data_IF_693283164424
#
_entry.id   IF_693283164424
#
_cell.length_a   1.000
_cell.length_b   1.000
_cell.length_c   1.000
_cell.angle_alpha   90.00
_cell.angle_beta   90.00
_cell.angle_gamma   90.00
#
_symmetry.space_group_name_H-M   'P 1'
#
loop_
_entity.id
_entity.type
_entity.pdbx_description
1 polymer ?
#
# COMPACT_ATOMS: atom_id res chain seq x y z
N UNK A 1 -16.60 4.00 -7.47
CA UNK A 1 -15.70 2.75 -6.95
C UNK A 1 -14.56 2.84 -6.05
N UNK A 2 -14.46 2.30 -5.27
CA UNK A 2 -13.75 2.19 -3.54
C UNK A 2 -12.56 1.38 -4.46
N UNK A 3 -11.51 2.23 -3.95
CA UNK A 3 -10.02 1.77 -4.30
C UNK A 3 -9.21 1.46 -3.10
N UNK A 4 -8.65 0.51 -3.21
CA UNK A 4 -7.62 -0.06 -1.98
C UNK A 4 -6.46 0.57 -2.34
N UNK A 5 -5.47 0.94 -1.67
CA UNK A 5 -4.64 1.35 -1.58
C UNK A 5 -3.46 0.77 -0.33
N UNK A 6 -2.33 -0.07 -0.69
CA UNK A 6 -0.97 -0.57 0.07
C UNK A 6 0.12 -0.27 -0.07
N UNK A 7 0.85 -0.70 0.64
CA UNK A 7 2.44 -0.64 0.44
C UNK A 7 3.29 -0.55 1.38
N UNK A 8 4.35 -0.09 1.11
CA UNK A 8 5.77 0.15 2.09
C UNK A 8 5.28 0.97 2.82
N UNK A 9 6.36 0.52 4.26
CA UNK A 9 6.00 1.93 5.21
C UNK A 9 6.90 3.01 4.49
N UNK A 10 7.23 4.23 5.84
CA UNK A 10 7.75 5.14 5.02
C UNK A 10 9.04 4.90 5.42
N UNK A 11 10.41 4.40 5.72
CA UNK A 11 11.70 3.81 6.54
C UNK A 11 12.51 3.70 4.45
N UNK A 12 11.29 2.67 4.32
CA UNK A 12 11.28 2.48 2.75
C UNK A 12 11.56 3.41 1.41
N UNK A 13 11.46 4.68 1.99
CA UNK A 13 11.28 6.08 0.89
C UNK A 13 12.09 6.79 1.32
N UNK A 14 13.16 7.47 0.01
CA UNK A 14 13.58 8.22 0.21
C UNK A 14 12.87 9.62 0.42
N UNK A 15 13.37 11.02 0.60
CA UNK A 15 12.26 11.96 0.28
C UNK A 15 12.16 11.82 -1.29
N UNK A 16 12.26 11.62 -2.29
CA UNK A 16 12.42 11.69 -3.72
C UNK A 16 11.31 10.54 -4.17
N UNK A 17 11.50 9.43 -3.31
CA UNK A 17 10.80 8.24 -3.42
C UNK A 17 9.31 8.61 -3.29
N UNK A 18 9.06 9.64 -1.50
CA UNK A 18 8.14 9.63 -1.04
C UNK A 18 7.02 10.77 -1.80
N UNK A 19 7.67 11.68 -2.34
CA UNK A 19 7.15 12.81 -3.84
C UNK A 19 6.91 11.98 -4.81
N UNK A 20 7.49 11.07 -5.61
CA UNK A 20 6.88 10.07 -6.38
C UNK A 20 5.78 9.13 -6.37
N UNK A 21 5.58 8.41 -4.90
CA UNK A 21 4.14 7.79 -4.17
C UNK A 21 3.08 8.77 -4.02
N UNK A 22 3.26 9.87 -3.40
CA UNK A 22 2.54 10.75 -3.61
C UNK A 22 1.59 11.10 -4.38
N UNK A 23 2.82 11.42 -5.48
CA UNK A 23 1.95 11.87 -6.94
C UNK A 23 1.38 10.70 -7.35
N UNK A 24 1.44 9.56 -7.52
CA UNK A 24 0.98 8.55 -8.09
C UNK A 24 -0.48 7.87 -7.31
N UNK A 25 -0.35 8.20 -6.07
CA UNK A 25 -1.59 8.16 -5.14
C UNK A 25 -2.60 9.33 -5.58
N UNK A 26 -2.03 10.50 -5.69
CA UNK A 26 -3.27 11.53 -6.13
C UNK A 26 -3.81 11.27 -7.93
N UNK A 27 -3.28 10.77 -8.47
CA UNK A 27 -3.30 10.50 -9.69
C UNK A 27 -4.54 9.17 -9.72
N UNK A 28 -4.11 8.29 -8.74
CA UNK A 28 -5.14 7.20 -9.13
C UNK A 28 -6.61 7.88 -8.25
N UNK A 29 -6.17 8.47 -7.18
CA UNK A 29 -7.62 8.57 -6.76
C UNK A 29 -8.48 10.17 -7.01
N UNK A 30 -7.55 10.60 -7.90
CA UNK A 30 -8.26 11.76 -8.45
C UNK A 30 -9.05 11.28 -9.80
N UNK A 31 -9.08 10.34 -10.42
CA UNK A 31 -10.28 9.40 -11.22
C UNK A 31 -11.12 9.73 -10.92
N UNK A 32 -12.10 10.43 -11.99
CA UNK A 32 -13.56 10.86 -11.68
C UNK A 32 -14.71 9.63 -11.09
N UNK A 33 -14.40 8.40 -11.34
CA UNK A 33 -14.72 6.94 -11.12
C UNK A 33 -14.71 6.85 -9.71
N UNK A 34 -13.76 7.47 -8.78
CA UNK A 34 -13.21 6.84 -7.29
C UNK A 34 -13.95 8.08 -6.43
N UNK A 35 -14.90 7.05 -5.28
CA UNK A 35 -15.45 7.76 -4.92
C UNK A 35 -14.90 7.43 -3.29
N UNK A 36 -14.00 6.61 -2.95
CA UNK A 36 -13.65 6.80 -1.75
C UNK A 36 -12.10 5.71 -2.05
N UNK A 37 -11.35 5.11 -0.86
CA UNK A 37 -10.33 5.19 -0.71
C UNK A 37 -10.18 4.68 0.84
N UNK A 38 -9.89 2.63 0.57
CA UNK A 38 -9.23 1.77 2.12
C UNK A 38 -8.01 2.05 1.94
N UNK A 39 -7.56 1.98 2.97
CA UNK A 39 -6.26 1.65 3.74
C UNK A 39 -6.21 1.03 4.94
N UNK A 40 -5.00 1.07 5.09
CA UNK A 40 -4.61 -0.30 6.73
C UNK A 40 -4.07 0.71 7.90
N UNK A 41 -3.69 2.29 7.74
CA UNK A 41 -3.59 2.84 9.10
C UNK A 41 -2.41 2.72 9.45
N UNK A 42 -1.27 2.05 8.51
CA UNK A 42 0.39 1.64 9.31
C UNK A 42 0.45 2.38 10.68
N UNK A 43 0.62 1.98 11.61
CA UNK A 43 1.63 2.71 12.78
C UNK A 43 3.38 3.55 11.94
N UNK A 44 3.56 2.69 11.03
CA UNK A 44 5.30 3.13 10.84
C UNK A 44 5.27 4.05 9.76
N UNK A 45 4.16 4.59 9.72
CA UNK A 45 3.51 5.58 8.18
C UNK A 45 3.72 5.10 6.79
N UNK A 46 4.06 5.32 5.78
CA UNK A 46 4.01 5.53 4.42
C UNK A 46 2.67 5.48 3.48
N UNK A 47 2.87 4.37 2.36
CA UNK A 47 1.97 4.51 1.61
C UNK A 47 0.23 4.81 2.30
N UNK A 48 -0.13 3.93 3.53
CA UNK A 48 -1.42 3.60 4.13
C UNK A 48 -1.91 5.08 4.72
N UNK A 49 -0.81 6.01 5.04
CA UNK A 49 -0.98 7.02 5.78
C UNK A 49 -1.36 8.12 4.44
N UNK A 50 -0.23 7.84 3.59
CA UNK A 50 -0.21 8.93 2.49
C UNK A 50 -1.41 9.00 2.01
N UNK A 51 -1.96 7.60 1.37
CA UNK A 51 -3.76 7.27 0.68
C UNK A 51 -4.57 8.11 1.48
N UNK A 52 -4.65 7.63 3.00
CA UNK A 52 -5.73 8.61 3.85
C UNK A 52 -5.53 9.41 3.59
N UNK A 53 -4.54 10.42 3.59
CA UNK A 53 -4.61 11.79 3.82
C UNK A 53 -4.72 12.00 2.29
N UNK A 54 -4.01 12.12 1.20
CA UNK A 54 -4.66 12.39 -0.52
C UNK A 54 -6.08 12.29 -0.31
N UNK A 55 -6.66 11.53 0.13
CA UNK A 55 -8.20 10.96 0.11
C UNK A 55 -9.08 11.83 0.83
N UNK A 56 -8.52 12.78 2.14
CA UNK A 56 -9.42 13.82 2.67
C UNK A 56 -9.10 14.68 2.29
N UNK A 57 -7.87 14.98 1.54
CA UNK A 57 -7.89 16.63 0.64
C UNK A 57 -8.69 16.54 -0.88
N UNK A 58 -8.79 15.26 -1.45
CA UNK A 58 -9.32 15.01 -2.47
C UNK A 58 -10.79 15.19 -2.21
N UNK A 59 -11.41 15.10 -1.01
CA UNK A 59 -12.82 14.87 -0.10
C UNK A 59 -13.21 13.63 -0.66
N UNK A 60 -12.99 13.11 -1.38
CA UNK A 60 -13.79 11.35 -1.22
C UNK A 60 -13.78 10.73 0.31
N UNK A 61 -14.50 9.28 0.46
CA UNK A 61 -14.39 9.02 1.48
C UNK A 61 -13.74 8.14 1.66
N UNK A 62 -13.23 8.06 3.10
CA UNK A 62 -11.81 7.78 3.54
C UNK A 62 -11.90 6.53 5.08
N UNK A 63 -12.02 4.58 4.25
CA UNK A 63 -11.67 4.23 5.38
C UNK A 63 -10.41 3.65 5.74
N UNK A 64 -10.47 3.64 6.66
CA UNK A 64 -9.29 2.85 7.23
C UNK A 64 -9.42 1.69 8.46
N UNK A 65 -8.59 0.72 8.23
CA UNK A 65 -8.66 -0.61 9.24
C UNK A 65 -7.43 -0.51 10.02
N UNK A 66 -7.42 0.17 10.92
CA UNK A 66 -5.95 -0.46 11.85
C UNK A 66 -5.60 -2.13 12.27
N UNK A 67 -4.71 -2.47 12.32
CA UNK A 67 -4.71 -3.80 12.94
C UNK A 67 -4.97 -3.67 14.11
N UNK A 68 -5.67 -4.75 15.03
CA UNK A 68 -6.08 -4.72 16.18
C UNK A 68 -4.60 -5.16 17.46
N UNK A 69 -3.59 -5.68 16.61
CA UNK A 69 -2.64 -6.09 17.66
C UNK A 69 -1.66 -5.81 16.31
N UNK A 70 -0.48 -5.78 16.46
CA UNK A 70 1.01 -6.13 16.20
C UNK A 70 1.48 -7.40 15.60
N UNK A 71 0.42 -8.39 15.59
CA UNK A 71 0.98 -9.41 15.03
C UNK A 71 0.32 -10.09 13.81
N UNK A 72 0.68 -10.78 12.73
CA UNK A 72 0.41 -11.55 11.99
C UNK A 72 -1.24 -12.22 11.75
N UNK A 73 -1.13 -12.94 12.61
CA UNK A 73 -2.37 -13.35 13.20
C UNK A 73 -3.72 -12.96 13.99
N UNK A 74 -3.44 -12.17 14.92
CA UNK A 74 -4.35 -11.39 15.32
C UNK A 74 -4.62 -9.76 15.06
N UNK A 75 -3.56 -9.41 14.11
CA UNK A 75 -3.62 -7.93 13.73
C UNK A 75 -3.50 -8.21 12.26
N UNK A 76 -2.45 -8.11 11.38
CA UNK A 76 -1.84 -7.76 10.25
C UNK A 76 -2.92 -8.64 9.40
N UNK A 77 -3.33 -10.04 9.28
CA UNK A 77 -3.99 -10.80 8.08
C UNK A 77 -5.06 -10.63 8.61
N UNK A 78 -5.95 -10.46 9.68
CA UNK A 78 -7.38 -9.82 9.54
C UNK A 78 -7.72 -8.85 9.13
N UNK A 79 -6.82 -7.69 9.31
CA UNK A 79 -6.93 -6.61 8.33
C UNK A 79 -6.47 -5.75 7.61
N UNK A 80 -6.01 -7.41 6.72
CA UNK A 80 -4.89 -6.82 5.05
C UNK A 80 -6.91 -7.36 4.56
N UNK A 81 -7.26 -8.52 4.82
CA UNK A 81 -8.69 -9.43 4.30
C UNK A 81 -9.69 -8.19 4.52
N UNK A 82 -9.76 -7.40 5.32
CA UNK A 82 -10.90 -6.43 5.54
C UNK A 82 -10.77 -5.18 4.05
N UNK A 83 -9.50 -4.86 3.71
CA UNK A 83 -8.86 -4.07 2.97
C UNK A 83 -9.46 -4.73 1.47
N UNK A 84 -8.83 -6.14 1.32
CA UNK A 84 -8.81 -6.84 -0.06
C UNK A 84 -11.03 -6.98 -0.10
N UNK A 85 -11.56 -7.01 0.65
CA UNK A 85 -12.72 -7.12 0.75
C UNK A 85 -13.92 -6.27 0.11
N UNK A 86 -13.16 -4.83 1.04
CA UNK A 86 -13.73 -3.03 0.86
C UNK A 86 -13.63 -2.96 -0.51
N UNK A 87 -12.27 -3.07 -1.16
CA UNK A 87 -12.29 -2.25 -2.21
C UNK A 87 -12.88 -3.28 -3.16
N UNK A 88 -12.94 -2.50 -4.92
CA UNK A 88 -13.32 -3.09 -6.20
C UNK A 88 -12.12 -3.12 -7.09
N UNK A 89 -10.82 -2.61 -6.85
CA UNK A 89 -9.57 -2.19 -7.03
C UNK A 89 -8.82 -1.87 -6.00
N UNK A 90 -7.55 -2.67 -6.30
CA UNK A 90 -6.36 -2.41 -5.33
C UNK A 90 -5.09 -2.46 -6.00
N UNK A 91 -4.77 -1.10 -5.43
CA UNK A 91 -3.18 -0.97 -5.61
C UNK A 91 -2.37 -1.16 -4.66
N UNK A 92 -1.30 -1.54 -5.24
CA UNK A 92 -0.20 -1.57 -3.49
C UNK A 92 1.33 -0.93 -4.27
N UNK A 93 1.95 0.16 -3.52
CA UNK A 93 2.82 0.64 -4.05
C UNK A 93 4.16 0.25 -3.26
N UNK A 94 4.96 -0.13 -3.67
CA UNK A 94 6.50 0.00 -3.47
C UNK A 94 7.66 0.38 -3.83
N UNK A 95 8.84 0.28 -2.91
CA UNK A 95 10.29 0.67 -4.42
C UNK A 95 10.83 -0.80 -4.77
N UNK A 96 11.14 0.32 -5.64
CA UNK A 96 12.49 -0.99 -6.26
C UNK A 96 13.67 -1.07 -5.28
N UNK A 97 14.54 -0.15 -4.89
CA UNK A 97 15.43 -0.28 -4.40
C UNK A 97 15.42 0.08 -2.88
N UNK A 98 15.91 0.14 -1.28
CA UNK A 98 15.85 0.34 -0.24
C UNK A 98 16.83 1.47 -0.39
N UNK A 99 16.33 2.69 0.21
CA UNK A 99 17.22 3.80 1.02
C UNK A 99 18.78 3.06 1.46
N UNK A 100 20.09 3.84 1.37
CA UNK A 100 21.24 3.60 1.92
C UNK A 100 21.07 3.11 3.17
N UNK A 101 20.37 4.20 3.98
CA UNK A 101 20.45 4.19 5.54
C UNK A 101 19.56 3.35 5.88
N UNK A 102 18.42 2.76 5.38
CA UNK A 102 17.56 1.49 6.05
C UNK A 102 17.94 0.83 6.24
N UNK A 103 18.03 0.69 7.49
CA UNK A 103 18.64 -0.40 9.08
C UNK A 103 17.36 -1.71 9.73
N UNK A 104 15.70 -1.61 8.52
CA UNK A 104 15.09 -2.54 8.92
C UNK A 104 16.42 -3.97 7.80
N UNK A 105 14.61 -5.16 8.42
CA UNK A 105 15.43 -6.51 7.75
C UNK A 105 15.20 -6.31 6.03
N UNK A 106 15.84 -6.41 5.82
CA UNK A 106 16.13 -7.03 3.96
C UNK A 106 15.83 -8.25 3.82
N UNK A 107 15.41 -8.36 2.27
CA UNK A 107 15.02 -9.56 1.92
C UNK A 107 15.45 -9.24 0.40
N UNK A 108 15.87 -10.93 -0.29
CA UNK A 108 17.14 -10.44 -1.57
C UNK A 108 15.31 -9.82 -3.04
N UNK A 109 14.03 -10.20 -2.79
CA UNK A 109 13.33 -9.76 -3.46
C UNK A 109 12.19 -9.93 -2.48
N UNK A 110 11.14 -9.45 -2.97
CA UNK A 110 9.59 -10.05 -2.40
C UNK A 110 9.24 -11.37 -2.77
N UNK A 111 9.25 -11.87 -1.27
CA UNK A 111 8.64 -13.40 -1.29
C UNK A 111 7.68 -13.74 -1.60
N UNK A 112 6.45 -12.65 -1.41
CA UNK A 112 4.87 -12.99 -1.44
C UNK A 112 4.45 -12.88 -3.08
N UNK A 113 5.68 -12.44 -3.93
CA UNK A 113 5.42 -12.21 -5.37
C UNK A 113 6.21 -13.27 -6.17
N UNK A 114 7.26 -13.76 -5.26
CA UNK A 114 8.58 -14.71 -5.78
C UNK A 114 9.66 -14.05 -7.30
N UNK A 115 9.52 -12.50 -6.97
CA UNK A 115 10.29 -11.35 -8.21
C UNK A 115 11.24 -11.00 -7.08
N UNK A 116 12.20 -10.63 -8.05
CA UNK A 116 13.69 -9.81 -7.36
C UNK A 116 13.52 -7.82 -7.98
N UNK A 117 12.39 -8.13 -8.15
CA UNK A 117 12.05 -6.71 -9.21
C UNK A 117 11.73 -5.36 -8.49
N UNK A 118 11.21 -5.80 -7.19
CA UNK A 118 10.62 -5.40 -6.15
C UNK A 118 11.01 -5.31 -4.54
N UNK A 119 11.49 -4.19 -3.83
CA UNK A 119 11.15 -4.95 -2.18
C UNK A 119 9.93 -5.52 -1.63
N UNK A 120 10.24 -6.35 -0.82
CA UNK A 120 9.26 -7.00 -0.28
C UNK A 120 8.08 -6.12 0.64
N UNK A 121 6.70 -5.94 0.26
CA UNK A 121 5.85 -5.14 1.47
C UNK A 121 4.83 -6.58 1.77
N UNK A 122 4.32 -6.04 2.96
CA UNK A 122 3.18 -6.55 3.32
C UNK A 122 2.14 -6.06 2.53
N UNK A 123 1.83 -5.05 1.70
CA UNK A 123 0.85 -5.06 0.88
C UNK A 123 0.67 -6.17 -0.78
N UNK A 124 2.18 -6.23 -0.45
CA UNK A 124 1.92 -7.44 -1.62
C UNK A 124 1.29 -8.79 -1.48
N UNK A 125 0.93 -8.78 -0.55
CA UNK A 125 0.38 -10.41 0.25
C UNK A 125 -1.50 -9.90 0.50
N UNK A 126 -1.72 -8.49 0.44
CA UNK A 126 -2.65 -7.87 0.58
C UNK A 126 -3.67 -7.99 -1.12
N UNK A 127 -2.94 -7.15 -2.32
CA UNK A 127 -2.79 -7.79 -3.34
C UNK A 127 -2.81 -8.76 -3.78
N UNK A 128 -2.21 -10.01 -3.46
CA UNK A 128 -2.90 -11.32 -3.74
C UNK A 128 -3.74 -12.12 -3.03
N UNK A 129 -3.90 -12.18 -2.20
CA UNK A 129 -5.38 -11.77 -1.79
C UNK A 129 -6.47 -11.07 -2.39
N UNK A 130 -7.00 -10.13 -2.83
CA UNK A 130 -7.68 -9.42 -3.35
C UNK A 130 -7.48 -10.11 -4.87
N UNK A 131 -6.72 -10.03 -5.52
CA UNK A 131 -7.00 -11.11 -6.96
C UNK A 131 -7.54 -12.66 -6.78
N UNK A 132 -6.79 -13.30 -5.60
CA UNK A 132 -8.04 -14.59 -5.51
C UNK A 132 -9.40 -13.85 -5.29
N UNK A 133 -10.05 -13.08 -4.94
CA UNK A 133 -11.33 -12.61 -4.75
C UNK A 133 -11.66 -12.18 -6.13
N UNK A 134 -10.73 -12.16 -6.90
CA UNK A 134 -11.36 -11.90 -8.52
C UNK A 134 -11.34 -10.16 -8.46
N UNK A 135 -10.78 -9.68 -7.98
CA UNK A 135 -10.12 -8.07 -8.48
C UNK A 135 -9.54 -7.46 -8.88
N UNK A 136 -9.56 -6.45 -9.28
CA UNK A 136 -8.17 -5.89 -9.98
C UNK A 136 -6.93 -5.43 -9.07
N UNK A 137 -6.44 -5.78 -9.75
CA UNK A 137 -4.90 -5.61 -8.47
C UNK A 137 -3.41 -4.76 -9.68
N UNK A 138 -3.19 -3.99 -8.69
CA UNK A 138 -2.04 -3.46 -9.87
C UNK A 138 -0.57 -3.38 -8.59
N UNK A 139 0.21 -3.59 -9.02
CA UNK A 139 1.74 -3.42 -8.75
C UNK A 139 2.16 -2.15 -9.05
N UNK A 140 2.64 -0.82 -8.14
CA UNK A 140 3.62 0.09 -8.25
C UNK A 140 5.12 -0.12 -7.67
N UNK A 141 5.93 0.35 -8.56
CA UNK A 141 7.01 0.42 -8.34
C UNK A 141 7.90 1.54 -8.63
N UNK A 142 8.26 2.09 -6.70
CA UNK A 142 8.50 3.65 -7.05
C UNK A 142 10.07 3.86 -7.34
N UNK A 143 10.60 4.49 -7.96
CA UNK A 143 12.02 4.61 -8.08
C UNK A 143 12.48 5.22 -6.74
N UNK A 144 13.58 4.33 -5.70
CA UNK A 144 14.16 6.18 -4.93
C UNK A 144 14.97 6.84 -4.74
N UNK A 145 15.61 6.66 -6.40
CA UNK A 145 17.02 7.48 -6.86
C UNK A 145 16.12 8.77 -7.54
#
# INVERSE_FOLDING_TARGET
MVVGIVGSEEAKFTPAGKERAIDRIWHILARPDVTGVVSGACHLGGIDVWAAAQGKTLGIEVIEFPPKAHSWSNGYKPRNIQIAKACDELWCITVKKLPDEYNGMIFPGCYHCGTTDHVKSGGCWTMRYAKKLGKQTKLVVIENS
#
